data_IF_315831527849
#
_entry.id   IF_315831527849
#
_cell.length_a   1.000
_cell.length_b   1.000
_cell.length_c   1.000
_cell.angle_alpha   90.00
_cell.angle_beta   90.00
_cell.angle_gamma   90.00
#
_symmetry.space_group_name_H-M   'P 1'
#
loop_
_entity.id
_entity.type
_entity.pdbx_description
1 polymer ?
#
# COMPACT_ATOMS: atom_id res chain seq x y z
N UNK A 1 5.77 16.81 13.30
CA UNK A 1 6.23 17.33 14.17
C UNK A 1 7.48 16.75 14.54
N UNK A 2 8.57 17.60 14.39
CA UNK A 2 10.31 17.07 14.64
C UNK A 2 10.22 17.78 16.18
N UNK A 3 10.94 16.85 16.90
CA UNK A 3 10.94 16.95 18.30
C UNK A 3 12.41 17.19 18.53
N UNK A 4 13.12 17.70 20.12
CA UNK A 4 14.42 17.45 20.12
C UNK A 4 14.66 17.18 21.52
N UNK A 5 15.28 15.87 21.86
CA UNK A 5 15.42 15.62 23.39
C UNK A 5 16.91 15.27 23.76
N UNK A 6 16.79 16.37 24.98
CA UNK A 6 18.14 16.41 25.11
C UNK A 6 17.99 15.64 26.87
N UNK A 7 18.10 14.58 27.07
CA UNK A 7 18.14 13.36 28.37
C UNK A 7 19.37 13.71 29.49
N UNK A 8 20.65 14.91 28.64
CA UNK A 8 21.44 15.37 30.21
C UNK A 8 20.51 16.62 30.70
N UNK A 9 19.88 17.33 30.22
CA UNK A 9 18.91 18.68 30.64
C UNK A 9 17.79 17.89 30.77
N UNK A 10 16.99 17.10 30.50
CA UNK A 10 15.80 16.06 30.91
C UNK A 10 14.62 17.21 29.96
N UNK A 11 15.10 17.56 28.86
CA UNK A 11 14.62 18.37 28.32
C UNK A 11 13.78 17.51 26.88
N UNK A 12 12.42 18.62 26.28
CA UNK A 12 11.78 17.81 25.16
C UNK A 12 11.58 19.25 24.38
N UNK A 13 12.13 19.52 23.24
CA UNK A 13 11.76 20.61 22.80
C UNK A 13 11.09 20.69 21.34
N UNK A 14 10.20 21.26 20.65
CA UNK A 14 9.70 21.83 19.42
C UNK A 14 10.67 21.96 18.72
N UNK A 15 11.15 21.23 17.93
CA UNK A 15 12.40 21.52 16.72
C UNK A 15 11.72 22.17 15.46
N UNK A 16 10.86 21.60 14.98
CA UNK A 16 10.33 22.19 13.67
C UNK A 16 8.91 21.56 13.27
N UNK A 17 8.24 22.49 13.08
CA UNK A 17 6.82 21.74 12.11
C UNK A 17 6.99 22.05 10.27
N UNK A 18 6.87 20.64 10.24
CA UNK A 18 7.13 20.83 8.49
C UNK A 18 6.15 20.64 7.91
N UNK A 19 5.07 21.49 6.92
CA UNK A 19 4.02 21.38 6.38
C UNK A 19 4.18 20.30 4.94
N UNK A 20 3.28 19.42 4.98
CA UNK A 20 3.61 18.74 3.69
C UNK A 20 2.79 19.37 2.69
N UNK A 21 2.70 20.06 1.45
CA UNK A 21 2.23 21.05 0.61
C UNK A 21 1.52 19.65 -0.64
N UNK A 22 0.68 19.33 -0.73
CA UNK A 22 -0.20 18.86 -1.64
C UNK A 22 -0.34 17.27 -1.43
N UNK A 23 -0.50 16.80 0.02
CA UNK A 23 -0.05 15.34 0.42
C UNK A 23 -1.02 14.73 1.16
N UNK A 24 -2.64 15.52 0.56
CA UNK A 24 -4.06 15.14 1.48
C UNK A 24 -4.36 13.85 1.82
N UNK A 25 -3.82 12.84 0.81
CA UNK A 25 -3.61 11.54 0.40
C UNK A 25 -2.98 10.97 1.57
N UNK A 26 -1.39 11.49 1.05
CA UNK A 26 -0.23 10.41 2.00
C UNK A 26 0.24 10.87 3.23
N UNK A 27 0.32 10.10 4.26
CA UNK A 27 0.40 9.79 5.19
C UNK A 27 2.27 10.05 6.06
N UNK A 28 2.56 10.87 6.51
CA UNK A 28 4.02 10.05 7.12
C UNK A 28 4.30 8.70 7.88
N UNK A 29 4.53 7.45 7.53
CA UNK A 29 4.71 6.02 7.82
C UNK A 29 5.71 5.96 8.84
N UNK A 30 6.89 6.99 8.08
CA UNK A 30 8.30 6.64 8.50
C UNK A 30 9.52 7.60 8.40
N UNK A 31 10.28 8.03 9.43
CA UNK A 31 11.53 9.07 9.36
C UNK A 31 12.55 8.50 9.53
N UNK A 32 13.27 8.90 8.56
CA UNK A 32 15.08 7.93 8.54
C UNK A 32 15.80 9.84 8.67
N UNK A 33 17.12 9.32 9.52
CA UNK A 33 17.59 10.85 9.44
C UNK A 33 19.20 10.03 9.06
N UNK A 34 20.02 10.64 8.31
CA UNK A 34 21.67 10.47 8.39
C UNK A 34 22.52 11.62 9.36
N UNK A 35 23.24 10.85 10.49
CA UNK A 35 23.56 11.70 11.46
C UNK A 35 24.80 12.93 10.71
N UNK A 36 25.26 12.14 9.75
CA UNK A 36 26.46 13.30 8.39
C UNK A 36 25.56 14.00 7.82
N UNK A 37 24.26 13.90 7.45
CA UNK A 37 24.13 14.85 6.39
C UNK A 37 22.48 15.54 6.65
N UNK A 38 22.29 16.76 6.85
CA UNK A 38 21.36 17.80 6.97
C UNK A 38 20.41 16.96 6.30
N UNK A 39 20.35 16.12 5.89
CA UNK A 39 18.75 15.35 5.03
C UNK A 39 17.86 14.48 6.22
N UNK A 40 16.43 14.61 5.98
CA UNK A 40 15.64 13.92 6.66
C UNK A 40 14.86 13.29 5.53
N UNK A 41 14.52 12.29 5.74
CA UNK A 41 14.18 10.95 4.86
C UNK A 41 12.34 10.83 4.96
N UNK A 42 11.27 10.95 4.73
CA UNK A 42 10.42 11.03 4.66
C UNK A 42 9.83 10.28 3.79
N UNK A 43 9.02 8.86 4.55
CA UNK A 43 8.36 8.23 3.74
C UNK A 43 6.58 8.07 4.04
N UNK A 44 6.00 7.68 2.69
CA UNK A 44 4.56 8.25 3.28
C UNK A 44 3.87 7.22 2.66
N UNK A 45 3.08 6.89 3.26
CA UNK A 45 2.04 5.97 2.73
C UNK A 45 0.58 6.49 2.56
N UNK A 46 -0.43 5.47 1.28
CA UNK A 46 -1.77 6.41 1.19
C UNK A 46 -2.59 6.11 2.59
N UNK A 47 -3.25 7.33 2.91
CA UNK A 47 -4.21 7.36 4.19
C UNK A 47 -5.95 7.22 3.14
N UNK A 48 -6.16 7.84 2.13
CA UNK A 48 -7.51 8.09 1.59
C UNK A 48 -7.87 7.58 0.01
N UNK A 49 -7.24 6.34 -0.18
CA UNK A 49 -8.08 6.03 -1.32
C UNK A 49 -9.34 5.97 -1.66
N UNK A 50 -9.42 7.06 -2.12
CA UNK A 50 -11.09 7.00 -2.76
C UNK A 50 -10.86 6.89 -4.04
N UNK A 51 -11.75 5.11 -4.49
CA UNK A 51 -11.79 4.96 -5.61
C UNK A 51 -12.48 5.09 -6.67
N UNK A 52 -12.35 6.46 -7.53
CA UNK A 52 -12.74 6.82 -8.25
C UNK A 52 -11.54 7.91 -8.74
N UNK A 53 -10.42 7.48 -8.49
CA UNK A 53 -9.30 8.89 -9.48
C UNK A 53 -8.67 7.66 -9.91
N UNK A 54 -8.83 7.58 -11.64
CA UNK A 54 -8.21 7.04 -11.93
C UNK A 54 -7.08 8.02 -12.47
N UNK A 55 -6.51 8.96 -12.17
CA UNK A 55 -5.63 9.98 -12.19
C UNK A 55 -4.50 10.14 -11.39
N UNK A 56 -4.22 9.55 -10.12
CA UNK A 56 -3.14 9.29 -9.25
C UNK A 56 -2.42 8.48 -10.23
N UNK A 57 -1.46 8.35 -10.97
CA UNK A 57 -0.04 7.85 -11.02
C UNK A 57 0.25 6.38 -10.04
N UNK A 58 -0.22 5.00 -10.53
CA UNK A 58 -0.72 4.29 -8.94
C UNK A 58 0.67 4.22 -8.28
N UNK A 59 0.92 5.38 -7.52
CA UNK A 59 2.37 4.92 -6.54
C UNK A 59 1.38 4.85 -5.04
N UNK A 60 1.77 4.20 -4.05
CA UNK A 60 0.68 3.65 -2.60
C UNK A 60 2.03 4.56 -1.73
N UNK A 61 2.59 4.83 -2.39
CA UNK A 61 3.88 4.94 -1.39
C UNK A 61 4.56 6.24 -2.25
N UNK A 62 5.03 7.30 -1.09
CA UNK A 62 5.85 8.39 -1.53
C UNK A 62 7.25 8.72 -0.83
N UNK A 63 8.20 9.17 -1.24
CA UNK A 63 9.53 9.22 -0.37
C UNK A 63 9.79 11.03 -0.99
N UNK A 64 9.65 11.39 0.33
CA UNK A 64 10.25 13.39 0.11
C UNK A 64 11.69 13.21 1.02
N UNK A 65 12.49 14.56 0.52
CA UNK A 65 13.61 14.37 1.16
C UNK A 65 14.22 15.60 1.56
N UNK A 66 13.47 15.97 2.73
CA UNK A 66 13.74 17.49 3.46
C UNK A 66 15.14 17.79 3.55
N UNK A 67 15.57 18.83 3.02
CA UNK A 67 17.01 19.32 3.45
C UNK A 67 17.01 20.78 3.77
N UNK A 68 17.97 20.71 4.83
CA UNK A 68 18.52 21.65 5.76
C UNK A 68 17.78 21.47 6.99
N UNK A 69 17.62 20.43 7.26
CA UNK A 69 16.37 20.16 8.70
C UNK A 69 17.25 20.47 9.68
N UNK A 70 18.64 20.17 9.97
CA UNK A 70 19.79 21.09 10.98
C UNK A 70 19.78 22.51 11.44
N UNK A 71 18.93 23.16 10.21
CA UNK A 71 19.37 24.85 10.59
C UNK A 71 18.21 25.76 11.32
N UNK A 72 18.30 26.67 12.09
CA UNK A 72 17.86 26.80 12.49
C UNK A 72 16.09 27.35 11.80
N UNK A 73 15.37 27.34 13.36
CA UNK A 73 13.83 27.53 12.96
C UNK A 73 13.36 28.62 11.58
N UNK A 74 14.76 29.70 11.42
CA UNK A 74 14.31 30.77 11.31
C UNK A 74 14.27 30.94 9.08
N UNK A 75 15.10 29.25 8.73
CA UNK A 75 15.74 29.71 7.99
C UNK A 75 14.68 28.22 6.87
N UNK A 76 14.85 28.43 5.93
CA UNK A 76 13.69 27.89 4.77
C UNK A 76 14.31 26.01 4.43
N UNK A 77 13.43 25.59 4.68
CA UNK A 77 13.85 24.15 4.62
C UNK A 77 12.77 24.02 3.02
N UNK A 78 13.82 23.17 2.17
CA UNK A 78 13.46 22.80 0.62
C UNK A 78 12.70 21.13 0.81
N UNK A 79 11.85 20.79 0.37
CA UNK A 79 11.07 19.77 0.44
C UNK A 79 12.00 19.14 -1.48
N UNK A 80 12.18 17.75 -1.52
CA UNK A 80 13.05 17.18 -3.07
C UNK A 80 11.46 16.19 -2.66
N UNK A 81 10.94 16.06 -4.40
CA UNK A 81 9.86 14.94 -4.44
C UNK A 81 10.70 14.05 -4.95
N UNK A 82 9.43 12.30 -4.84
CA UNK A 82 9.98 11.42 -5.14
C UNK A 82 11.18 10.99 -6.62
N UNK A 83 10.78 12.02 -7.63
CA UNK A 83 11.40 11.84 -9.11
C UNK A 83 13.04 12.63 -8.88
N UNK A 84 12.83 13.75 -8.22
CA UNK A 84 14.18 14.72 -7.78
C UNK A 84 15.40 14.08 -6.36
N UNK A 85 14.40 12.80 -5.89
CA UNK A 85 15.44 12.49 -4.82
C UNK A 85 16.31 11.24 -5.63
N UNK A 86 17.68 11.38 -5.11
CA UNK A 86 18.50 10.38 -5.53
C UNK A 86 18.74 9.29 -5.35
N UNK A 87 18.20 8.04 -5.79
CA UNK A 87 17.90 6.48 -5.49
C UNK A 87 16.28 6.61 -5.56
N UNK A 88 15.15 7.56 -5.44
CA UNK A 88 13.63 7.54 -5.06
C UNK A 88 13.12 7.23 -5.86
N UNK A 89 13.09 6.53 -7.09
CA UNK A 89 12.21 5.72 -7.93
C UNK A 89 12.37 3.82 -7.62
N UNK A 90 14.05 3.58 -7.24
CA UNK A 90 14.76 2.35 -6.90
C UNK A 90 13.98 2.04 -5.58
N UNK A 91 14.02 2.91 -4.80
CA UNK A 91 13.17 2.82 -3.29
C UNK A 91 12.00 2.86 -3.33
N UNK A 92 10.98 3.36 -4.33
CA UNK A 92 9.77 3.73 -4.28
C UNK A 92 9.12 2.15 -4.97
N UNK A 93 9.97 1.59 -5.87
CA UNK A 93 9.86 0.48 -6.25
C UNK A 93 9.65 -1.06 -5.15
N UNK A 94 11.04 -0.51 -4.90
CA UNK A 94 11.20 -1.74 -3.47
C UNK A 94 9.78 -1.46 -2.91
N UNK A 95 9.25 -0.37 -2.03
CA UNK A 95 8.27 -0.40 -1.34
C UNK A 95 7.03 0.00 -1.67
N UNK A 96 6.62 -0.13 -3.07
CA UNK A 96 5.85 -0.91 -3.62
C UNK A 96 5.22 -1.70 -3.70
N UNK A 97 6.63 -2.44 -3.60
CA UNK A 97 6.54 -4.07 -4.49
C UNK A 97 6.11 -4.20 -5.73
N UNK A 98 5.80 -5.47 -6.51
CA UNK A 98 5.19 -5.60 -7.86
C UNK A 98 3.47 -5.27 -7.75
N UNK A 99 3.22 -4.45 -8.05
CA UNK A 99 1.86 -3.77 -8.16
C UNK A 99 1.20 -4.52 -9.48
N UNK A 100 2.04 -4.97 -10.74
CA UNK A 100 1.07 -5.71 -11.48
C UNK A 100 0.64 -7.12 -11.01
N UNK A 101 -0.51 -7.22 -10.61
CA UNK A 101 -1.70 -7.96 -10.39
C UNK A 101 -0.94 -9.14 -12.05
N UNK A 102 -1.02 -10.28 -12.10
CA UNK A 102 -0.31 -10.61 -13.33
C UNK A 102 -1.51 -11.09 -14.31
N UNK A 103 -1.71 -10.86 -15.23
CA UNK A 103 -2.92 -11.19 -16.58
C UNK A 103 -3.04 -12.31 -15.90
N UNK A 104 -2.49 -13.47 -15.59
CA UNK A 104 -2.85 -14.57 -15.50
C UNK A 104 -3.26 -15.13 -14.23
N UNK A 105 -3.39 -14.31 -13.13
CA UNK A 105 -4.47 -14.35 -11.86
C UNK A 105 -6.01 -13.93 -12.74
N UNK A 106 -5.87 -12.68 -13.65
CA UNK A 106 -7.06 -12.26 -14.14
C UNK A 106 -8.01 -13.35 -14.91
N UNK A 107 -6.71 -13.94 -15.56
CA UNK A 107 -7.38 -15.23 -16.67
C UNK A 107 -8.32 -16.20 -16.15
N UNK A 108 -7.16 -16.95 -14.79
CA UNK A 108 -7.39 -17.96 -13.96
C UNK A 108 -8.56 -17.78 -13.34
N UNK A 109 -9.14 -16.37 -12.56
CA UNK A 109 -9.75 -16.13 -11.69
C UNK A 109 -11.16 -16.14 -13.18
N UNK A 110 -11.08 -15.38 -14.20
CA UNK A 110 -12.11 -15.44 -15.26
C UNK A 110 -12.55 -16.65 -15.33
N UNK A 111 -11.74 -17.98 -15.54
CA UNK A 111 -11.71 -19.36 -16.08
C UNK A 111 -12.39 -20.13 -15.11
N UNK A 112 -12.27 -20.07 -13.25
CA UNK A 112 -12.63 -20.24 -12.15
C UNK A 112 -14.30 -19.83 -12.22
N UNK A 113 -14.74 -18.04 -12.74
CA UNK A 113 -15.79 -18.09 -12.87
C UNK A 113 -16.92 -18.86 -13.51
N UNK A 114 -16.26 -18.89 -14.92
CA UNK A 114 -16.58 -19.10 -16.10
C UNK A 114 -17.28 -20.92 -15.99
N UNK A 115 -16.43 -21.89 -15.14
CA UNK A 115 -16.50 -23.16 -14.99
C UNK A 115 -17.32 -23.29 -13.67
N UNK A 116 -17.51 -22.33 -12.58
CA UNK A 116 -18.42 -22.38 -11.81
C UNK A 116 -19.43 -21.63 -11.89
N UNK A 117 -20.30 -21.08 -12.88
CA UNK A 117 -21.32 -20.28 -13.68
C UNK A 117 -21.91 -21.65 -14.65
N UNK A 118 -21.31 -22.56 -15.41
CA UNK A 118 -21.40 -23.39 -16.51
C UNK A 118 -21.77 -25.08 -15.12
N UNK A 119 -21.86 -25.18 -13.85
CA UNK A 119 -21.37 -25.90 -13.38
C UNK A 119 -23.03 -25.54 -12.46
N UNK A 120 -23.02 -24.21 -12.61
CA UNK A 120 -24.31 -23.76 -11.57
C UNK A 120 -25.65 -23.76 -12.46
N UNK A 121 -25.37 -23.42 -13.84
CA UNK A 121 -26.16 -23.86 -14.80
C UNK A 121 -27.02 -25.24 -15.15
N UNK A 122 -25.95 -25.83 -15.23
CA UNK A 122 -25.57 -27.68 -15.20
C UNK A 122 -26.94 -28.41 -14.10
N UNK A 123 -26.59 -27.73 -12.60
CA UNK A 123 -26.75 -27.90 -11.77
C UNK A 123 -28.97 -27.62 -11.73
N UNK A 124 -28.81 -26.16 -11.85
CA UNK A 124 -30.49 -25.72 -12.00
C UNK A 124 -31.37 -27.32 -13.50
N UNK A 125 -30.18 -27.71 -13.91
CA UNK A 125 -31.00 -28.33 -15.06
C UNK A 125 -31.48 -29.75 -14.49
N UNK A 126 -31.03 -30.16 -13.44
CA UNK A 126 -31.38 -31.39 -13.10
C UNK A 126 -32.67 -31.86 -12.67
N UNK A 127 -33.15 -32.27 -12.52
CA UNK A 127 -34.30 -33.37 -12.52
C UNK A 127 -34.03 -33.64 -10.81
N UNK A 128 -35.51 -33.76 -10.58
CA UNK A 128 -35.33 -33.83 -8.92
C UNK A 128 -34.37 -35.10 -8.64
N UNK A 129 -34.54 -36.53 -9.85
CA UNK A 129 -34.38 -37.63 -9.35
C UNK A 129 -32.69 -37.34 -9.93
N UNK A 130 -32.65 -36.64 -10.55
CA UNK A 130 -30.54 -36.88 -10.69
C UNK A 130 -29.75 -36.00 -9.37
N UNK A 131 -30.89 -35.19 -8.90
CA UNK A 131 -30.44 -34.10 -7.94
C UNK A 131 -30.24 -34.74 -6.36
N UNK A 132 -31.16 -36.07 -6.59
CA UNK A 132 -31.37 -36.42 -5.50
C UNK A 132 -30.47 -38.19 -5.53
N UNK A 133 -30.40 -38.28 -6.43
CA UNK A 133 -29.59 -39.14 -6.79
C UNK A 133 -27.72 -38.78 -6.67
N UNK A 134 -27.74 -37.58 -6.87
CA UNK A 134 -26.23 -36.86 -6.81
C UNK A 134 -25.77 -36.44 -5.27
N UNK A 135 -27.05 -36.34 -4.80
CA UNK A 135 -27.19 -36.23 -3.09
C UNK A 135 -26.86 -37.25 -2.17
N UNK A 136 -27.31 -38.62 -2.78
CA UNK A 136 -26.87 -39.70 -2.12
C UNK A 136 -25.68 -40.27 -2.17
N UNK A 137 -25.03 -40.12 -3.60
CA UNK A 137 -23.32 -40.50 -3.93
C UNK A 137 -22.72 -39.87 -2.92
N UNK A 138 -23.11 -38.45 -2.52
CA UNK A 138 -22.12 -37.45 -1.63
C UNK A 138 -22.27 -37.54 -0.02
N UNK A 139 -23.33 -38.78 -0.12
CA UNK A 139 -23.47 -38.95 1.64
C UNK A 139 -22.68 -39.89 1.71
N UNK A 140 -22.75 -41.16 0.71
CA UNK A 140 -21.99 -42.08 1.21
C UNK A 140 -20.49 -42.25 1.03
N UNK A 141 -19.53 -40.92 0.70
CA UNK A 141 -18.82 -40.74 0.80
C UNK A 141 -18.13 -40.35 2.38
N UNK A 142 -19.22 -39.75 3.03
CA UNK A 142 -18.69 -38.77 4.30
C UNK A 142 -18.46 -39.90 5.25
N UNK A 143 -19.12 -41.34 5.53
CA UNK A 143 -18.86 -42.10 6.37
C UNK A 143 -17.75 -42.61 6.09
N UNK A 144 -16.92 -42.94 5.37
CA UNK A 144 -15.69 -43.76 5.07
C UNK A 144 -14.43 -43.08 5.21
N UNK A 145 -13.87 -43.02 6.62
CA UNK A 145 -12.93 -42.89 7.16
C UNK A 145 -12.65 -44.47 7.87
#
# INVERSE_FOLDING_TARGET
MLLTCDLSMTSLSLFKVVPIVGSETFIPTSLGTATSADLLWLVMGVSGLNGSSESTEGSLVRVRVLSGFKKSLEEETSFLEDKDSPGGEEMLQKLQGDLHVKSEAFLTAAEAVKAAMRNLFIKKQYSADTREFRKRGRNDRKGKR
#
